data_IF_026536005556
#
_entry.id   IF_026536005556
#
_cell.length_a   1.000
_cell.length_b   1.000
_cell.length_c   1.000
_cell.angle_alpha   90.00
_cell.angle_beta   90.00
_cell.angle_gamma   90.00
#
_symmetry.space_group_name_H-M   'P 1'
#
loop_
_entity.id
_entity.type
_entity.pdbx_description
1 polymer ?
#
# COMPACT_ATOMS: atom_id res chain seq x y z
N UNK A 1 12.87 19.35 0.42
CA UNK A 1 11.83 19.83 0.84
C UNK A 1 11.79 21.06 1.68
N UNK A 2 12.66 21.73 2.37
CA UNK A 2 12.80 23.15 3.35
C UNK A 2 12.38 24.14 2.79
N UNK A 3 12.87 23.81 0.94
CA UNK A 3 12.31 25.41 -0.05
C UNK A 3 10.54 25.23 -0.10
N UNK A 4 9.84 24.25 -0.30
CA UNK A 4 7.98 23.82 -0.38
C UNK A 4 7.71 23.92 0.64
N UNK A 5 8.14 23.26 1.93
CA UNK A 5 7.39 23.92 3.13
C UNK A 5 7.74 24.94 3.87
N UNK A 6 9.29 25.55 3.41
CA UNK A 6 9.44 27.51 4.37
C UNK A 6 9.59 26.87 5.12
N UNK A 7 10.02 24.79 5.94
CA UNK A 7 10.25 25.09 7.48
C UNK A 7 12.33 24.19 7.27
N UNK A 8 12.81 25.24 8.00
CA UNK A 8 14.45 24.96 7.58
C UNK A 8 14.30 23.51 8.66
N UNK A 9 14.93 22.71 7.91
CA UNK A 9 15.00 20.98 8.27
C UNK A 9 16.36 20.85 9.23
N UNK A 10 16.52 21.14 9.96
CA UNK A 10 17.96 20.99 11.59
C UNK A 10 17.81 19.66 12.23
N UNK A 11 17.05 19.09 12.28
CA UNK A 11 16.19 17.91 12.84
C UNK A 11 15.21 17.02 12.35
N UNK A 12 14.89 15.89 13.68
CA UNK A 12 13.70 15.02 13.30
C UNK A 12 12.77 15.35 13.84
N UNK A 13 12.34 17.06 14.38
CA UNK A 13 10.87 17.70 14.86
C UNK A 13 10.81 18.31 13.18
N UNK A 14 11.54 19.29 12.80
CA UNK A 14 11.53 20.48 11.99
C UNK A 14 11.47 19.33 10.56
N UNK A 15 11.82 18.49 10.51
CA UNK A 15 11.49 16.79 9.30
C UNK A 15 9.82 16.70 9.47
N UNK A 16 9.46 16.62 10.57
CA UNK A 16 8.00 16.17 10.63
C UNK A 16 7.07 17.53 10.38
N UNK A 17 7.34 18.36 11.20
CA UNK A 17 6.48 19.66 10.77
C UNK A 17 6.79 20.07 9.16
N UNK A 18 7.48 20.13 8.96
CA UNK A 18 8.06 19.76 7.38
C UNK A 18 7.20 19.08 6.59
N UNK A 19 7.28 17.99 6.70
CA UNK A 19 6.03 16.72 6.18
C UNK A 19 4.70 16.86 6.65
N UNK A 20 4.14 17.27 7.82
CA UNK A 20 2.96 17.74 8.20
C UNK A 20 2.31 19.11 7.46
N UNK A 21 3.39 19.80 7.18
CA UNK A 21 2.75 21.04 6.30
C UNK A 21 2.49 20.54 5.01
N UNK A 22 2.92 20.00 4.20
CA UNK A 22 2.88 19.13 3.08
C UNK A 22 1.84 18.63 3.11
N UNK A 23 1.48 17.79 3.82
CA UNK A 23 0.47 16.79 4.14
C UNK A 23 -0.67 17.48 3.93
N UNK A 24 -0.86 18.52 4.91
CA UNK A 24 -1.84 20.10 5.04
C UNK A 24 -2.07 20.58 3.87
N UNK A 25 -1.07 20.56 3.17
CA UNK A 25 -1.58 21.19 1.52
C UNK A 25 -1.83 20.41 0.40
N UNK A 26 -1.58 18.90 0.81
CA UNK A 26 -2.19 18.11 -0.24
C UNK A 26 -3.78 17.95 0.36
N UNK A 27 -4.07 17.76 1.92
CA UNK A 27 -5.54 17.83 1.92
C UNK A 27 -6.38 18.90 1.55
N UNK A 28 -5.57 20.09 1.98
CA UNK A 28 -6.34 21.57 1.10
C UNK A 28 -6.58 21.21 -0.27
N UNK A 29 -6.11 20.25 -1.30
CA UNK A 29 -6.10 19.56 -2.50
C UNK A 29 -6.71 18.72 -2.53
N UNK A 30 -7.63 17.97 -1.82
CA UNK A 30 -8.73 17.21 -1.60
C UNK A 30 -8.08 15.74 -1.37
N UNK A 31 -6.55 15.67 -1.53
CA UNK A 31 -5.85 14.69 -1.63
C UNK A 31 -6.35 13.79 -0.09
N UNK A 32 -6.68 12.47 -0.13
CA UNK A 32 -7.18 11.66 0.51
C UNK A 32 -6.68 10.27 0.84
N UNK A 33 -5.64 10.02 0.24
CA UNK A 33 -4.34 8.69 -0.31
C UNK A 33 -3.31 8.88 0.18
N UNK A 34 -2.32 8.23 0.17
CA UNK A 34 -1.23 8.18 0.57
C UNK A 34 -0.65 6.49 -0.48
N UNK A 35 0.73 6.83 -0.72
CA UNK A 35 1.62 5.29 -1.37
C UNK A 35 2.80 5.04 -0.53
N UNK A 36 3.37 3.99 -0.31
CA UNK A 36 4.55 3.94 0.16
C UNK A 36 4.88 2.89 -0.70
N UNK A 37 5.91 2.95 -1.59
CA UNK A 37 6.59 1.97 -2.49
C UNK A 37 7.95 1.08 -1.97
N UNK A 38 8.04 0.29 -1.21
CA UNK A 38 9.05 -0.14 -0.42
C UNK A 38 9.58 -1.91 -0.67
N UNK A 39 10.60 -2.21 -0.73
CA UNK A 39 11.06 -3.52 -0.50
C UNK A 39 10.33 -4.34 0.40
N UNK A 40 10.66 -3.75 1.81
CA UNK A 40 9.45 -3.98 2.86
C UNK A 40 9.49 -3.57 3.86
N UNK A 41 8.07 -3.63 5.07
CA UNK A 41 8.14 -2.55 5.84
C UNK A 41 9.39 -2.28 6.85
N UNK A 42 9.87 -0.91 7.22
CA UNK A 42 10.73 -1.55 8.74
C UNK A 42 10.42 -2.22 9.49
N UNK A 43 11.17 -2.58 10.00
CA UNK A 43 11.60 -3.58 11.41
C UNK A 43 11.18 -3.06 12.57
N UNK A 44 12.42 -1.72 12.62
CA UNK A 44 12.35 -0.89 13.67
C UNK A 44 11.29 0.50 13.18
N UNK A 45 10.88 0.49 14.50
CA UNK A 45 9.75 1.84 14.56
C UNK A 45 10.20 3.04 15.17
N UNK A 46 11.19 3.08 16.21
CA UNK A 46 11.51 3.94 17.05
C UNK A 46 13.33 4.45 16.89
N UNK A 47 13.07 5.46 17.37
CA UNK A 47 14.76 6.11 17.36
C UNK A 47 15.63 5.95 19.03
N UNK A 48 16.50 5.39 19.14
CA UNK A 48 16.76 6.11 20.61
C UNK A 48 17.27 7.56 20.42
N UNK A 49 17.55 7.55 22.06
CA UNK A 49 18.10 9.68 21.52
C UNK A 49 19.40 9.84 21.38
N UNK A 50 20.66 8.90 21.37
CA UNK A 50 21.77 8.37 20.66
C UNK A 50 21.59 8.62 18.81
N UNK A 51 20.45 7.63 18.10
CA UNK A 51 20.29 8.23 16.80
C UNK A 51 19.30 8.95 16.37
N UNK A 52 18.77 9.88 17.58
CA UNK A 52 18.44 11.09 17.41
C UNK A 52 19.35 12.75 17.11
N UNK A 53 20.18 12.04 18.15
CA UNK A 53 21.42 13.27 18.10
C UNK A 53 22.49 13.04 16.58
N UNK A 54 22.78 11.75 16.23
CA UNK A 54 22.76 11.38 15.30
C UNK A 54 22.95 11.95 13.71
N UNK A 55 21.18 11.79 13.98
CA UNK A 55 20.60 12.22 12.57
C UNK A 55 20.90 14.02 12.32
N UNK A 56 20.85 14.75 13.39
CA UNK A 56 21.13 15.92 13.65
C UNK A 56 22.62 16.20 12.99
N UNK A 57 23.24 15.33 13.47
CA UNK A 57 24.60 15.27 12.63
C UNK A 57 25.04 15.15 11.14
N UNK A 58 24.34 13.84 11.26
CA UNK A 58 24.24 13.87 9.68
C UNK A 58 23.97 14.71 8.53
N UNK A 59 22.64 15.45 9.46
CA UNK A 59 22.00 17.25 8.41
C UNK A 59 23.35 17.69 8.34
N UNK A 60 23.68 17.87 9.25
CA UNK A 60 24.84 18.89 8.94
C UNK A 60 26.61 18.34 8.28
N UNK A 61 27.03 17.10 8.14
CA UNK A 61 28.13 16.76 7.84
C UNK A 61 28.12 16.16 6.14
N UNK A 62 28.26 16.62 5.52
CA UNK A 62 28.21 16.11 4.10
C UNK A 62 29.60 14.89 4.16
N UNK A 63 28.22 13.70 2.99
CA UNK A 63 28.83 12.98 2.75
C UNK A 63 28.86 11.50 4.11
N UNK A 64 28.23 12.17 5.27
CA UNK A 64 27.55 11.51 6.43
C UNK A 64 26.92 10.48 5.95
N UNK A 65 27.16 9.16 6.84
CA UNK A 65 26.20 8.04 6.69
C UNK A 65 25.40 7.86 8.09
N UNK A 66 23.94 7.81 7.83
CA UNK A 66 23.18 7.78 9.33
C UNK A 66 23.35 6.00 9.52
N UNK A 67 23.08 5.51 10.37
CA UNK A 67 24.18 4.30 11.02
C UNK A 67 22.63 2.89 11.25
N UNK A 68 21.61 3.67 11.26
CA UNK A 68 20.12 2.85 11.11
C UNK A 68 18.78 3.33 10.22
N UNK A 69 19.00 3.29 8.97
CA UNK A 69 18.56 3.48 8.10
C UNK A 69 17.27 3.08 7.90
N UNK A 70 16.93 1.85 8.60
CA UNK A 70 15.55 1.08 9.02
C UNK A 70 14.76 1.62 10.04
N UNK A 71 15.51 1.98 10.99
CA UNK A 71 14.60 3.08 12.14
C UNK A 71 14.15 4.19 12.05
N UNK A 72 15.08 4.55 10.98
CA UNK A 72 14.81 5.95 10.88
C UNK A 72 13.89 6.27 9.99
N UNK A 73 13.38 4.87 8.85
CA UNK A 73 12.28 5.16 7.97
C UNK A 73 11.17 4.64 8.50
N UNK A 74 11.25 3.50 9.60
CA UNK A 74 9.74 3.09 10.82
C UNK A 74 9.45 4.38 11.34
N UNK A 75 10.45 5.36 12.05
CA UNK A 75 10.10 6.43 13.36
C UNK A 75 8.91 7.25 11.96
N UNK A 76 9.99 7.85 10.61
CA UNK A 76 9.16 8.64 10.08
C UNK A 76 7.86 8.30 9.36
N UNK A 77 7.49 6.53 9.07
CA UNK A 77 6.81 6.75 8.21
C UNK A 77 5.81 6.16 9.47
N UNK A 78 6.03 5.78 10.80
CA UNK A 78 4.88 5.68 11.83
C UNK A 78 4.55 6.83 12.31
N UNK A 79 4.71 8.29 11.88
CA UNK A 79 4.54 9.46 12.54
C UNK A 79 3.54 9.80 11.24
N UNK A 80 3.79 9.56 9.74
CA UNK A 80 3.07 9.92 8.92
C UNK A 80 1.91 9.32 8.79
N UNK A 81 2.11 7.63 9.61
CA UNK A 81 0.12 6.57 9.38
C UNK A 81 -0.35 7.64 10.17
N UNK A 82 0.17 7.84 11.55
CA UNK A 82 -0.54 8.85 12.65
C UNK A 82 -1.46 9.97 11.93
N UNK A 83 -0.88 10.52 11.23
CA UNK A 83 -0.97 11.32 10.52
C UNK A 83 -2.34 11.29 9.62
N UNK A 84 -2.34 10.32 8.76
CA UNK A 84 -2.97 10.26 8.14
C UNK A 84 -4.61 9.22 8.68
N UNK A 85 -4.05 8.40 9.96
CA UNK A 85 -5.50 8.16 10.48
C UNK A 85 -6.21 9.85 11.23
N UNK A 86 -5.02 10.64 11.35
CA UNK A 86 -6.02 11.88 12.31
C UNK A 86 -6.86 12.29 10.68
N UNK A 87 -6.33 12.64 9.89
CA UNK A 87 -7.18 13.16 8.53
C UNK A 87 -8.11 11.99 8.00
N UNK A 88 -8.39 11.07 8.23
CA UNK A 88 -9.03 9.70 7.74
C UNK A 88 -8.70 9.29 6.17
N UNK A 89 -7.17 9.47 5.82
CA UNK A 89 -6.81 8.86 4.59
C UNK A 89 -6.61 7.65 4.55
N UNK A 90 -6.72 6.90 3.19
CA UNK A 90 -6.39 5.70 2.93
C UNK A 90 -4.24 5.63 2.82
N UNK A 91 -3.76 5.01 3.23
CA UNK A 91 -2.81 4.52 3.77
C UNK A 91 -2.14 3.15 2.31
N UNK A 92 -1.36 3.67 1.34
CA UNK A 92 -1.13 2.20 0.65
C UNK A 92 0.11 1.40 0.64
N UNK A 93 0.88 0.71 0.64
CA UNK A 93 2.05 -0.12 0.48
C UNK A 93 2.41 -1.03 -0.55
N UNK A 94 3.12 -0.62 -1.16
CA UNK A 94 3.21 -1.58 -2.16
C UNK A 94 4.84 -2.39 -1.71
N UNK A 95 4.97 -3.38 -2.07
CA UNK A 95 6.02 -3.70 -1.35
C UNK A 95 6.52 -5.41 -2.32
N UNK A 96 7.63 -5.19 -1.97
CA UNK A 96 8.59 -6.50 -2.80
C UNK A 96 9.24 -6.03 -3.77
N UNK A 97 9.12 -5.03 -4.62
CA UNK A 97 10.12 -4.25 -6.11
C UNK A 97 12.03 -4.81 -5.62
N UNK A 98 12.23 -5.08 -6.40
CA UNK A 98 13.76 -5.45 -6.46
C UNK A 98 14.07 -4.42 -7.79
N UNK A 99 14.65 -3.27 -7.40
CA UNK A 99 15.02 -2.18 -8.39
C UNK A 99 15.99 -2.03 -8.80
N UNK A 100 16.43 -1.64 -10.54
CA UNK A 100 17.88 -0.91 -10.86
C UNK A 100 18.69 -2.18 -10.64
N UNK A 101 18.60 -3.42 -11.55
CA UNK A 101 19.04 -4.79 -11.28
C UNK A 101 19.64 -4.90 -12.59
N UNK A 102 20.01 -4.14 -13.27
CA UNK A 102 21.18 -4.16 -14.50
C UNK A 102 21.76 -2.54 -14.00
N UNK A 103 22.59 -2.20 -13.52
CA UNK A 103 23.92 -1.36 -13.30
C UNK A 103 24.17 -0.66 -14.58
N UNK A 104 24.78 -1.64 -15.40
CA UNK A 104 25.16 -0.81 -16.40
C UNK A 104 23.49 -0.19 -17.70
N UNK A 105 22.87 -0.26 -17.31
CA UNK A 105 21.53 0.45 -17.73
C UNK A 105 20.96 1.84 -16.94
N UNK A 106 21.02 1.57 -15.45
CA UNK A 106 20.89 2.29 -14.66
C UNK A 106 21.49 3.89 -14.78
N UNK A 107 23.24 3.52 -14.88
CA UNK A 107 24.11 4.02 -15.43
C UNK A 107 23.71 5.28 -16.30
N UNK A 108 22.89 4.48 -17.52
CA UNK A 108 22.61 5.27 -18.28
C UNK A 108 21.15 5.72 -19.11
N UNK A 109 20.08 5.06 -18.08
CA UNK A 109 18.78 5.96 -18.23
C UNK A 109 18.11 5.99 -17.04
N UNK A 110 18.89 5.58 -15.69
CA UNK A 110 18.44 5.96 -14.42
C UNK A 110 17.14 5.01 -13.97
N UNK A 111 16.64 5.09 -13.37
CA UNK A 111 15.19 4.22 -12.37
C UNK A 111 14.15 4.40 -13.84
N UNK A 112 13.42 3.26 -13.64
CA UNK A 112 11.94 3.29 -14.21
C UNK A 112 12.21 3.36 -15.08
N UNK A 113 13.42 2.47 -16.06
CA UNK A 113 13.59 2.19 -17.31
C UNK A 113 12.98 0.50 -17.43
N UNK A 114 12.65 -0.35 -16.65
CA UNK A 114 12.40 -1.21 -17.33
C UNK A 114 13.01 -2.55 -16.60
N UNK A 115 14.40 -2.34 -15.35
CA UNK A 115 15.41 -3.31 -15.37
C UNK A 115 14.90 -3.56 -13.71
N UNK A 116 13.55 -3.45 -13.11
CA UNK A 116 13.05 -4.07 -12.39
C UNK A 116 12.28 -4.77 -12.23
N UNK A 117 12.47 -6.09 -10.90
CA UNK A 117 11.80 -7.37 -11.04
C UNK A 117 11.43 -7.72 -9.73
N UNK A 118 10.96 -9.03 -9.66
CA UNK A 118 10.33 -9.36 -8.47
C UNK A 118 11.17 -10.04 -7.07
N UNK A 119 10.93 -9.49 -6.14
CA UNK A 119 12.22 -9.63 -5.23
C UNK A 119 11.27 -10.83 -3.91
N UNK A 120 11.85 -11.48 -2.68
CA UNK A 120 11.47 -12.41 -1.66
C UNK A 120 11.90 -12.00 -0.72
N UNK A 121 11.63 -10.78 -0.26
CA UNK A 121 11.76 -9.94 0.92
C UNK A 121 10.88 -10.85 1.89
N UNK A 122 10.97 -10.91 3.13
CA UNK A 122 10.43 -11.19 4.25
C UNK A 122 9.50 -10.69 4.64
N UNK A 123 8.26 -10.45 4.63
CA UNK A 123 7.29 -9.33 4.49
C UNK A 123 6.58 -9.58 6.11
N UNK A 124 6.54 -10.90 6.45
CA UNK A 124 5.33 -11.31 7.66
C UNK A 124 5.44 -10.59 8.80
N UNK A 125 6.68 -10.71 10.05
CA UNK A 125 6.75 -10.49 11.15
C UNK A 125 7.23 -8.75 10.72
N UNK A 126 7.05 -8.28 10.01
CA UNK A 126 7.67 -6.71 9.17
C UNK A 126 6.61 -6.03 9.03
N UNK A 127 5.44 -6.21 8.88
CA UNK A 127 4.18 -6.46 8.60
C UNK A 127 3.12 -6.53 9.84
N UNK A 128 2.96 -7.26 10.71
CA UNK A 128 2.64 -7.25 11.59
C UNK A 128 3.20 -6.42 12.98
N UNK A 129 4.76 -6.35 12.57
CA UNK A 129 5.10 -5.69 13.63
C UNK A 129 4.95 -4.04 13.51
N UNK A 130 4.56 -3.75 12.43
CA UNK A 130 4.67 -2.04 12.22
C UNK A 130 3.16 -1.95 12.33
N UNK A 131 2.05 -2.65 11.84
CA UNK A 131 0.91 -2.44 12.21
C UNK A 131 0.14 -2.69 13.74
N UNK A 132 1.01 -3.53 14.02
CA UNK A 132 0.65 -3.60 15.32
C UNK A 132 1.39 -2.60 16.26
N UNK A 133 2.47 -2.26 15.61
CA UNK A 133 2.99 -0.73 16.66
C UNK A 133 1.80 0.85 16.11
N UNK A 134 1.09 0.74 15.38
CA UNK A 134 0.05 1.43 14.66
C UNK A 134 -1.09 1.35 15.88
N UNK A 135 -1.45 0.05 15.81
CA UNK A 135 -2.69 0.30 16.38
C UNK A 135 -2.92 -0.03 18.10
N UNK A 136 -1.35 0.26 18.90
CA UNK A 136 -1.55 -0.32 20.46
C UNK A 136 -2.22 1.33 20.65
N UNK A 137 -2.04 2.45 19.77
CA UNK A 137 -2.71 3.70 19.84
C UNK A 137 -4.04 3.94 19.39
N UNK A 138 -4.58 2.94 18.53
CA UNK A 138 -5.86 2.75 17.66
C UNK A 138 -5.41 4.05 16.69
N UNK A 139 -4.21 4.31 16.08
CA UNK A 139 -3.91 5.35 15.02
C UNK A 139 -3.74 4.25 13.83
N UNK A 140 -4.24 3.03 13.37
CA UNK A 140 -3.81 2.66 12.17
C UNK A 140 -5.23 3.09 11.06
N UNK A 141 -4.81 3.65 10.58
CA UNK A 141 -5.70 4.28 9.25
C UNK A 141 -5.92 2.87 8.58
N UNK A 142 -6.98 3.42 7.28
CA UNK A 142 -7.73 2.53 6.18
C UNK A 142 -6.16 1.97 5.55
N UNK A 143 -6.09 0.89 5.28
CA UNK A 143 -5.07 0.82 4.64
C UNK A 143 -5.12 -0.36 3.68
N UNK A 144 -4.35 -0.36 2.42
CA UNK A 144 -4.45 -1.38 1.23
C UNK A 144 -2.77 -1.93 1.41
N UNK A 145 -2.74 -3.06 1.07
CA UNK A 145 -1.63 -3.60 1.00
C UNK A 145 -1.43 -4.71 -0.39
N UNK A 146 0.07 -4.25 -1.05
CA UNK A 146 0.54 -4.96 -1.99
C UNK A 146 1.42 -5.85 -1.92
N UNK A 147 1.26 -6.88 -2.71
CA UNK A 147 2.71 -7.98 -3.08
C UNK A 147 2.93 -7.90 -4.42
N UNK A 148 4.40 -7.49 -4.47
CA UNK A 148 5.02 -8.28 -5.98
C UNK A 148 5.13 -9.55 -6.19
N UNK A 149 5.24 -10.95 -4.83
CA UNK A 149 5.61 -11.67 -5.00
C UNK A 149 4.24 -12.63 -4.99
N UNK A 150 3.88 -13.27 -5.92
CA UNK A 150 3.16 -14.40 -5.27
C UNK A 150 2.85 -15.37 -4.63
N UNK A 151 4.09 -15.50 -4.18
CA UNK A 151 4.13 -16.66 -3.65
C UNK A 151 3.74 -16.13 -1.67
N UNK A 152 3.67 -14.64 -1.66
CA UNK A 152 3.03 -14.10 -0.69
C UNK A 152 1.64 -13.41 -0.30
N UNK A 153 1.03 -14.01 -1.51
CA UNK A 153 -0.79 -13.86 -1.90
C UNK A 153 -1.34 -14.23 -0.39
N UNK A 154 -1.33 -15.11 -0.10
CA UNK A 154 -1.88 -16.02 1.23
C UNK A 154 -1.31 -15.13 2.39
N UNK A 155 -0.12 -15.12 2.10
CA UNK A 155 0.15 -14.07 3.46
C UNK A 155 -0.43 -12.66 3.59
N UNK A 156 -0.40 -12.20 2.71
CA UNK A 156 -1.30 -11.38 2.48
C UNK A 156 -3.06 -10.75 2.86
N UNK A 157 -3.24 -11.59 2.70
CA UNK A 157 -4.88 -11.74 2.45
C UNK A 157 -4.71 -12.72 4.07
N UNK A 158 -4.30 -13.43 4.80
CA UNK A 158 -4.43 -13.79 6.20
C UNK A 158 -4.01 -11.99 7.12
N UNK A 159 -3.01 -11.46 6.72
CA UNK A 159 -2.34 -10.35 7.23
C UNK A 159 -3.54 -9.33 7.48
N UNK A 160 -4.56 -9.00 6.62
CA UNK A 160 -5.31 -8.40 6.70
C UNK A 160 -6.27 -8.40 7.73
N UNK A 161 -6.59 -9.44 8.05
CA UNK A 161 -7.80 -10.34 9.23
C UNK A 161 -6.71 -9.70 10.67
N UNK A 162 -6.16 -9.84 10.70
CA UNK A 162 -5.37 -9.17 12.11
C UNK A 162 -5.61 -7.92 12.56
N UNK A 163 -6.05 -6.96 11.63
CA UNK A 163 -6.27 -5.28 11.87
C UNK A 163 -7.35 -4.59 11.07
N UNK A 164 -8.60 -6.13 11.39
CA UNK A 164 -10.23 -5.61 11.10
C UNK A 164 -10.39 -3.54 12.19
N UNK A 165 -11.49 -4.04 11.35
CA UNK A 165 -12.35 -2.05 12.41
C UNK A 165 -13.11 -2.41 12.37
N UNK A 166 -13.54 -1.51 13.92
CA UNK A 166 -15.23 -1.57 13.98
C UNK A 166 -15.83 -0.43 12.92
N UNK A 167 -17.43 -0.81 12.78
CA UNK A 167 -17.76 0.77 11.86
C UNK A 167 -17.34 0.85 10.69
N UNK A 168 -15.86 0.10 9.85
CA UNK A 168 -15.55 0.35 8.50
C UNK A 168 -15.15 -0.86 7.68
N UNK A 169 -16.30 -0.82 7.02
CA UNK A 169 -16.22 -2.80 5.79
C UNK A 169 -14.98 -2.41 5.63
N UNK A 170 -14.15 -3.47 5.78
CA UNK A 170 -12.78 -4.27 5.27
C UNK A 170 -11.54 -2.91 5.09
N UNK A 171 -11.37 -2.21 6.70
CA UNK A 171 -10.55 -1.42 7.07
C UNK A 171 -9.24 -1.57 6.74
N UNK A 172 -8.81 -3.10 6.09
CA UNK A 172 -7.83 -3.40 5.61
C UNK A 172 -8.02 -4.46 4.57
N UNK A 173 -7.43 -3.82 3.56
CA UNK A 173 -7.62 -4.21 2.07
C UNK A 173 -6.78 -5.05 1.68
N UNK A 174 -6.58 -5.87 0.99
CA UNK A 174 -5.28 -7.18 0.22
C UNK A 174 -5.57 -6.43 -0.66
N UNK A 175 -4.76 -5.63 -1.64
CA UNK A 175 -4.91 -4.91 -2.98
C UNK A 175 -5.29 -5.83 -4.15
N UNK A 176 -5.66 -5.83 -5.48
CA UNK A 176 -5.27 -6.34 -6.57
C UNK A 176 -3.62 -6.70 -7.16
N UNK A 177 -3.81 -7.34 -7.94
CA UNK A 177 -2.63 -7.90 -8.60
C UNK A 177 -1.75 -7.19 -9.32
N UNK A 178 -1.03 -6.65 -8.73
CA UNK A 178 0.09 -5.68 -8.89
C UNK A 178 1.55 -5.36 -9.79
N UNK A 179 1.13 -5.04 -10.65
CA UNK A 179 2.83 -4.40 -11.68
C UNK A 179 2.44 -6.05 -12.40
N UNK A 180 3.73 -6.92 -11.92
CA UNK A 180 3.49 -8.36 -13.09
C UNK A 180 2.75 -9.11 -12.66
N UNK A 181 2.03 -8.80 -11.38
CA UNK A 181 0.33 -9.31 -11.45
C UNK A 181 -0.65 -9.08 -11.75
N UNK A 182 -0.22 -8.08 -12.54
CA UNK A 182 -1.84 -7.44 -13.19
C UNK A 182 -2.26 -8.06 -14.83
N UNK A 183 -2.43 -9.32 -14.75
CA UNK A 183 -2.51 -10.16 -15.68
C UNK A 183 -3.53 -11.27 -15.18
N UNK A 184 -4.17 -12.32 -16.13
CA UNK A 184 -5.13 -13.10 -15.69
C UNK A 184 -4.69 -14.28 -14.14
N UNK A 185 -3.74 -15.06 -14.20
CA UNK A 185 -3.18 -15.75 -13.35
C UNK A 185 -2.89 -14.85 -12.67
N UNK A 186 -2.38 -13.64 -12.13
CA UNK A 186 -1.94 -12.84 -10.88
C UNK A 186 -3.23 -12.73 -10.53
N UNK A 187 -4.27 -11.76 -11.06
CA UNK A 187 -5.32 -11.36 -10.56
C UNK A 187 -6.37 -12.47 -9.99
N UNK A 188 -6.08 -13.82 -10.93
CA UNK A 188 -7.41 -15.11 -10.31
C UNK A 188 -6.34 -15.63 -9.19
N UNK A 189 -5.47 -15.73 -8.80
CA UNK A 189 -4.28 -15.84 -7.23
C UNK A 189 -4.82 -15.11 -6.63
N UNK A 190 -5.02 -13.94 -7.03
CA UNK A 190 -4.90 -12.58 -5.94
C UNK A 190 -6.29 -12.39 -5.22
N UNK A 191 -7.53 -12.66 -6.36
CA UNK A 191 -8.76 -12.99 -5.79
C UNK A 191 -9.04 -14.28 -4.94
N UNK A 192 -8.71 -15.42 -5.54
CA UNK A 192 -8.67 -16.79 -4.43
C UNK A 192 -8.37 -16.46 -2.94
N UNK A 193 -6.66 -16.09 -3.15
CA UNK A 193 -6.57 -15.83 -1.62
C UNK A 193 -7.44 -15.13 -0.82
N UNK A 194 -7.55 -13.57 -1.60
CA UNK A 194 -8.82 -12.81 -0.64
C UNK A 194 -10.19 -13.79 -0.19
N UNK A 195 -10.66 -14.48 -1.21
CA UNK A 195 -11.93 -14.77 -1.31
C UNK A 195 -11.62 -16.16 0.25
N UNK A 196 -10.87 -17.18 -0.28
CA UNK A 196 -11.08 -17.72 1.24
C UNK A 196 -10.22 -17.35 2.25
N UNK A 197 -9.70 -16.38 2.31
CA UNK A 197 -8.99 -15.69 3.44
C UNK A 197 -9.57 -14.92 4.25
N UNK A 198 -10.30 -13.75 3.70
CA UNK A 198 -10.56 -12.30 4.12
C UNK A 198 -12.13 -12.60 3.45
N UNK A 199 -12.61 -11.14 2.91
CA UNK A 199 -14.13 -11.14 2.34
C UNK A 199 -14.07 -10.03 1.27
N UNK A 200 -13.98 -11.12 -0.04
CA UNK A 200 -14.17 -10.40 -0.97
C UNK A 200 -15.21 -9.57 -2.06
N UNK A 201 -16.34 -9.57 -1.47
CA UNK A 201 -17.08 -8.75 -1.61
C UNK A 201 -16.55 -7.35 -0.84
N UNK A 202 -16.11 -7.21 -0.05
CA UNK A 202 -15.87 -5.99 0.57
C UNK A 202 -14.29 -5.27 -0.43
N UNK A 203 -13.79 -6.25 -1.30
CA UNK A 203 -12.82 -6.02 -2.04
C UNK A 203 -12.80 -4.46 -2.79
N UNK A 204 -11.85 -3.77 -2.53
CA UNK A 204 -12.02 -1.81 -3.35
C UNK A 204 -12.18 -2.23 -4.84
N UNK A 205 -11.05 -3.38 -5.09
CA UNK A 205 -11.45 -3.81 -6.42
C UNK A 205 -9.98 -3.30 -7.68
N UNK A 206 -10.43 -2.68 -8.57
CA UNK A 206 -9.28 -2.74 -9.46
C UNK A 206 -8.71 -0.83 -9.62
N UNK A 207 -7.61 -0.92 -9.89
CA UNK A 207 -7.05 0.27 -9.99
C UNK A 207 -5.89 0.16 -11.50
N UNK A 208 -5.49 1.35 -12.55
CA UNK A 208 -4.04 0.62 -13.23
C UNK A 208 -2.75 1.11 -13.20
N UNK A 209 -2.56 1.54 -12.01
CA UNK A 209 -1.13 1.92 -11.80
C UNK A 209 -0.15 2.20 -12.36
N UNK A 210 -0.82 2.89 -13.95
CA UNK A 210 -0.42 3.29 -15.08
C UNK A 210 0.33 4.77 -15.62
N UNK A 211 1.07 5.51 -15.86
CA UNK A 211 1.01 6.66 -17.30
C UNK A 211 0.43 7.03 -17.75
N UNK A 212 -0.59 5.55 -18.89
CA UNK A 212 -0.58 5.40 -20.05
C UNK A 212 -2.23 5.87 -19.58
N UNK A 213 -2.89 6.90 -20.73
CA UNK A 213 -4.69 6.96 -20.42
C UNK A 213 -5.02 6.30 -21.73
N UNK A 214 -4.33 5.29 -22.04
CA UNK A 214 -5.05 3.56 -22.65
C UNK A 214 -4.99 2.73 -21.74
N UNK A 215 -4.49 2.80 -20.65
CA UNK A 215 -4.64 1.52 -19.63
C UNK A 215 -5.89 1.73 -18.69
N UNK A 216 -6.80 2.36 -19.49
CA UNK A 216 -8.47 1.78 -18.55
C UNK A 216 -9.09 0.43 -19.45
N UNK A 217 -8.22 0.34 -19.73
CA UNK A 217 -8.82 -1.49 -20.87
C UNK A 217 -8.54 -2.23 -19.80
N UNK A 218 -7.30 -1.99 -18.79
CA UNK A 218 -7.16 -2.86 -17.58
C UNK A 218 -8.24 -3.13 -17.23
N UNK A 219 -9.11 -1.80 -16.19
CA UNK A 219 -10.30 -2.14 -15.68
C UNK A 219 -11.31 -3.46 -16.65
N UNK A 220 -11.54 -3.15 -18.26
CA UNK A 220 -12.37 -4.35 -18.70
C UNK A 220 -11.60 -5.70 -18.43
N UNK A 221 -10.56 -5.70 -18.45
CA UNK A 221 -9.82 -7.17 -18.47
C UNK A 221 -10.10 -7.24 -16.96
N UNK A 222 -10.06 -6.78 -15.84
CA UNK A 222 -9.96 -7.88 -14.71
C UNK A 222 -11.70 -7.81 -14.21
N UNK A 223 -12.60 -6.72 -14.91
CA UNK A 223 -13.85 -6.90 -14.86
C UNK A 223 -14.30 -8.60 -15.57
N UNK A 224 -13.50 -8.77 -16.32
CA UNK A 224 -13.92 -9.67 -17.40
C UNK A 224 -13.55 -11.24 -16.43
N UNK A 225 -12.71 -11.08 -15.92
CA UNK A 225 -12.11 -12.07 -14.77
C UNK A 225 -12.45 -12.66 -13.70
N UNK A 226 -13.21 -11.47 -13.53
CA UNK A 226 -13.86 -11.37 -12.19
C UNK A 226 -15.30 -11.63 -12.46
N UNK A 227 -15.94 -11.77 -13.09
CA UNK A 227 -16.91 -11.94 -13.90
C UNK A 227 -17.10 -13.65 -13.78
N UNK A 228 -16.23 -13.99 -14.48
CA UNK A 228 -16.10 -15.43 -15.03
C UNK A 228 -15.69 -16.37 -13.81
N UNK A 229 -14.82 -15.45 -12.40
CA UNK A 229 -14.26 -16.42 -11.75
C UNK A 229 -16.12 -16.60 -10.74
N UNK A 230 -16.53 -15.75 -10.59
CA UNK A 230 -18.06 -15.78 -10.19
C UNK A 230 -19.11 -16.59 -10.58
N UNK A 231 -19.34 -16.36 -12.07
CA UNK A 231 -19.64 -16.99 -13.35
C UNK A 231 -19.44 -18.57 -13.17
N UNK A 232 -18.16 -19.13 -12.81
CA UNK A 232 -18.11 -20.58 -12.61
C UNK A 232 -18.60 -21.07 -11.40
N UNK A 233 -18.28 -20.21 -10.10
CA UNK A 233 -18.42 -20.78 -9.24
C UNK A 233 -19.88 -21.00 -9.16
N UNK A 234 -20.77 -19.78 -9.59
CA UNK A 234 -22.11 -20.14 -9.94
C UNK A 234 -22.59 -21.45 -10.42
N UNK A 235 -22.06 -21.60 -11.32
CA UNK A 235 -22.40 -22.56 -12.32
C UNK A 235 -22.37 -24.03 -11.43
N UNK A 236 -20.59 -24.18 -10.63
CA UNK A 236 -20.38 -25.49 -10.20
C UNK A 236 -20.91 -25.48 -8.54
N UNK A 237 -22.31 -24.75 -8.40
CA UNK A 237 -22.83 -24.86 -6.93
C UNK A 237 -22.03 -24.45 -5.84
N UNK A 238 -20.80 -23.48 -5.94
CA UNK A 238 -19.76 -23.47 -4.67
C UNK A 238 -20.48 -21.58 -4.49
N UNK A 239 -21.22 -21.01 -5.64
CA UNK A 239 -21.96 -19.99 -5.19
C UNK A 239 -23.52 -20.00 -5.65
N UNK A 240 -24.05 -19.54 -4.93
CA UNK A 240 -25.93 -19.66 -5.10
C UNK A 240 -26.24 -19.07 -6.83
N UNK A 241 -27.45 -19.49 -7.42
CA UNK A 241 -27.47 -18.86 -8.92
C UNK A 241 -28.72 -18.06 -8.48
N UNK A 242 -28.30 -16.86 -7.68
CA UNK A 242 -28.41 -15.61 -7.44
C UNK A 242 -28.32 -14.51 -8.12
N UNK A 243 -28.74 -14.01 -9.32
CA UNK A 243 -27.74 -13.34 -9.96
C UNK A 243 -27.98 -11.84 -9.80
N UNK A 244 -29.02 -11.54 -9.20
CA UNK A 244 -28.99 -10.24 -8.72
C UNK A 244 -27.92 -9.59 -7.31
N UNK A 245 -28.15 -10.58 -6.70
CA UNK A 245 -27.20 -10.84 -5.44
C UNK A 245 -25.52 -10.93 -5.83
N UNK A 246 -25.21 -11.96 -6.84
CA UNK A 246 -24.19 -11.99 -6.70
C UNK A 246 -23.62 -10.39 -8.00
N UNK A 247 -24.29 -10.09 -9.04
CA UNK A 247 -24.53 -9.36 -9.62
C UNK A 247 -24.19 -7.66 -8.85
N UNK A 248 -24.98 -8.00 -7.37
CA UNK A 248 -24.64 -6.79 -6.62
C UNK A 248 -23.17 -6.60 -6.35
N UNK A 249 -22.76 -7.97 -5.70
CA UNK A 249 -21.26 -7.94 -5.54
C UNK A 249 -20.33 -7.69 -6.59
N UNK A 250 -20.26 -7.76 -7.64
CA UNK A 250 -19.42 -7.65 -8.50
C UNK A 250 -19.93 -6.08 -8.93
N UNK A 251 -20.95 -5.54 -8.60
CA UNK A 251 -20.94 -3.98 -8.79
C UNK A 251 -20.20 -3.19 -7.78
N UNK A 252 -20.24 -3.93 -6.58
CA UNK A 252 -19.83 -3.07 -5.74
C UNK A 252 -17.65 -3.08 -6.11
N UNK A 253 -17.54 -4.34 -6.44
CA UNK A 253 -16.34 -4.35 -6.93
C UNK A 253 -15.69 -3.49 -7.40
N UNK A 254 -16.57 -2.86 -8.55
CA UNK A 254 -15.98 -2.73 -9.47
C UNK A 254 -16.16 -1.13 -9.40
N UNK A 255 -16.74 -0.23 -8.13
CA UNK A 255 -16.67 0.73 -8.16
C UNK A 255 -17.47 1.29 -6.65
N UNK A 256 -18.89 0.57 -6.28
CA UNK A 256 -19.01 1.07 -4.97
C UNK A 256 -18.43 0.81 -3.71
N UNK A 257 -17.84 0.11 -3.90
CA UNK A 257 -16.73 -0.35 -2.70
C UNK A 257 -15.22 0.65 -2.77
N UNK A 258 -14.84 0.89 -3.83
CA UNK A 258 -13.76 1.77 -3.83
C UNK A 258 -14.73 3.46 -3.52
N UNK A 259 -15.64 4.10 -4.24
CA UNK A 259 -16.15 5.05 -3.98
C UNK A 259 -16.32 5.65 -2.55
N UNK A 260 -17.05 4.51 -1.82
CA UNK A 260 -17.06 4.74 -0.42
C UNK A 260 -15.71 4.03 0.49
N UNK A 261 -14.61 3.63 0.34
CA UNK A 261 -13.65 3.48 1.18
C UNK A 261 -12.70 4.27 1.12
N UNK A 262 -12.56 5.18 -0.48
CA UNK A 262 -12.16 6.42 -0.41
C UNK A 262 -12.38 7.77 -0.13
N UNK A 263 -13.68 7.30 0.13
CA UNK A 263 -14.81 8.85 0.09
C UNK A 263 -14.53 9.75 -1.04
N UNK A 264 -15.04 9.25 -2.23
CA UNK A 264 -14.65 9.54 -3.48
C UNK A 264 -15.93 10.08 -3.99
N UNK A 265 -17.29 10.19 -3.36
CA UNK A 265 -18.55 11.13 -3.18
C UNK A 265 -18.96 11.85 -3.35
#
# INVERSE_FOLDING_TARGET
>A
LSSVSGIAITDLESLLAALRNRIDFFAAHHCSISDHGLSALPAVYKLTDVEKQEFNAFLKTPDAVFSNPDAFAGYVLTALCKIYHELGWVQQFHLGALRNNNLGMFNKLGPDSGFDSIGDFKHAERLSGFFGNLSLTDELAKSVIYNLNPADNEMFAAMIGNFGGDGIRGKMQYGSGWWFLDQKEGIERQLNALSNMGMVSNFVGMLTDSRSFLSYSRHEYFRRILCNLFGAEMENGQLPDDQQWIGKIISDICYYNAETYFNLG
#
